data_IF_328262254450
#
_entry.id   IF_328262254450
#
_cell.length_a   1.000
_cell.length_b   1.000
_cell.length_c   1.000
_cell.angle_alpha   90.00
_cell.angle_beta   90.00
_cell.angle_gamma   90.00
#
_symmetry.space_group_name_H-M   'P 1'
#
loop_
_entity.id
_entity.type
_entity.pdbx_description
1 polymer ?
#
# COMPACT_ATOMS: atom_id res chain seq x y z
N UNK A 1 131.23 14.64 -110.37
CA UNK A 1 132.34 13.78 -111.33
C UNK A 1 131.72 13.74 -112.40
N UNK A 2 132.31 13.70 -113.31
CA UNK A 2 131.61 13.96 -114.94
C UNK A 2 131.48 12.40 -115.16
N UNK A 3 130.69 12.00 -116.41
CA UNK A 3 130.84 11.64 -117.52
C UNK A 3 129.61 11.78 -118.84
N UNK A 4 129.92 12.45 -119.56
CA UNK A 4 128.43 11.96 -120.89
C UNK A 4 129.40 11.16 -122.21
N UNK A 5 127.92 10.56 -122.38
CA UNK A 5 127.91 10.53 -123.49
C UNK A 5 126.98 8.65 -123.35
N UNK A 6 127.14 8.07 -125.24
CA UNK A 6 126.62 8.83 -126.65
C UNK A 6 125.63 8.75 -127.08
N UNK A 7 126.06 9.22 -128.41
CA UNK A 7 125.15 9.75 -129.12
C UNK A 7 124.81 8.95 -130.59
N UNK A 8 123.55 8.84 -131.12
CA UNK A 8 123.16 8.32 -131.92
C UNK A 8 122.28 6.54 -132.30
N UNK A 9 121.41 7.17 -133.09
CA UNK A 9 120.79 6.49 -134.47
C UNK A 9 119.58 6.92 -134.43
N UNK A 10 119.09 7.77 -135.37
CA UNK A 10 117.49 8.34 -136.03
C UNK A 10 116.59 6.66 -136.42
N UNK A 11 116.09 5.83 -135.91
CA UNK A 11 115.30 4.99 -136.26
C UNK A 11 113.44 5.21 -136.65
N UNK A 12 113.03 4.67 -137.36
CA UNK A 12 111.52 4.84 -137.18
C UNK A 12 110.86 5.31 -136.00
N UNK A 13 109.52 6.44 -136.00
CA UNK A 13 109.00 6.46 -135.28
C UNK A 13 107.89 5.79 -135.04
N UNK A 14 107.99 4.46 -134.54
CA UNK A 14 106.82 3.30 -134.10
C UNK A 14 106.20 4.20 -132.86
N UNK A 15 104.94 4.57 -133.13
CA UNK A 15 103.94 4.70 -132.52
C UNK A 15 102.65 3.96 -132.14
N UNK A 16 102.59 3.39 -130.51
CA UNK A 16 101.65 2.33 -130.63
C UNK A 16 101.74 1.30 -131.45
N UNK A 17 102.61 0.64 -131.74
CA UNK A 17 102.88 -1.00 -132.25
C UNK A 17 102.79 -0.74 -134.02
N UNK A 18 102.72 0.51 -134.30
CA UNK A 18 102.22 0.28 -135.81
C UNK A 18 103.66 2.00 -136.63
N UNK A 19 104.88 1.24 -137.43
CA UNK A 19 105.45 2.42 -138.11
C UNK A 19 104.97 2.68 -139.33
N UNK A 20 105.48 4.12 -138.55
CA UNK A 20 104.86 5.51 -139.67
C UNK A 20 105.16 6.16 -140.41
N UNK A 21 106.84 5.03 -141.04
CA UNK A 21 107.49 5.63 -141.83
C UNK A 21 107.28 5.27 -143.60
N UNK A 22 105.90 4.75 -143.86
CA UNK A 22 105.69 4.12 -145.06
C UNK A 22 103.66 4.85 -145.03
N UNK A 23 103.07 5.35 -144.10
CA UNK A 23 101.90 5.82 -144.30
C UNK A 23 101.44 7.09 -144.94
N UNK A 24 100.55 7.06 -145.95
CA UNK A 24 100.06 8.31 -146.88
C UNK A 24 99.56 9.34 -145.27
N UNK A 25 99.77 10.88 -145.54
CA UNK A 25 99.34 12.19 -144.85
C UNK A 25 97.82 11.47 -143.67
N UNK A 26 97.01 11.39 -145.03
CA UNK A 26 95.76 10.99 -144.29
C UNK A 26 95.47 9.48 -143.88
N UNK A 27 96.52 8.57 -143.94
CA UNK A 27 96.69 7.63 -143.25
C UNK A 27 96.81 7.67 -141.65
N UNK A 28 98.10 8.50 -141.89
CA UNK A 28 99.21 9.20 -140.31
C UNK A 28 97.81 10.08 -139.45
N UNK A 29 97.08 10.76 -140.07
CA UNK A 29 95.74 12.02 -139.69
C UNK A 29 94.81 11.02 -139.51
N UNK A 30 94.18 9.93 -139.59
CA UNK A 30 93.58 8.80 -139.12
C UNK A 30 93.68 8.19 -138.14
N UNK A 31 95.19 7.64 -137.93
CA UNK A 31 95.41 6.67 -136.76
C UNK A 31 95.88 8.01 -135.58
N UNK A 32 96.39 9.40 -135.69
CA UNK A 32 96.77 10.29 -135.02
C UNK A 32 94.73 10.55 -134.04
N UNK A 33 94.12 10.47 -135.38
CA UNK A 33 92.43 10.48 -134.78
C UNK A 33 92.22 9.04 -134.10
N UNK A 34 92.93 8.15 -134.04
CA UNK A 34 92.87 6.69 -133.44
C UNK A 34 93.29 6.65 -131.73
N UNK A 35 94.36 7.27 -131.92
CA UNK A 35 95.10 7.04 -130.65
C UNK A 35 94.28 8.32 -129.84
N UNK A 36 93.95 9.50 -130.53
CA UNK A 36 92.89 10.57 -130.01
C UNK A 36 91.81 10.06 -129.29
N UNK A 37 91.25 9.21 -129.94
CA UNK A 37 89.91 8.66 -129.50
C UNK A 37 89.84 7.72 -128.16
N UNK A 38 91.42 6.73 -128.46
CA UNK A 38 91.48 6.25 -126.93
C UNK A 38 91.93 6.91 -125.48
N UNK A 39 93.00 7.49 -126.11
CA UNK A 39 92.80 8.85 -125.50
C UNK A 39 92.16 9.60 -124.67
N UNK A 40 90.96 9.77 -125.15
CA UNK A 40 90.12 10.83 -125.12
C UNK A 40 89.27 9.77 -124.29
N UNK A 41 88.78 8.51 -124.68
CA UNK A 41 87.80 7.01 -124.23
C UNK A 41 88.82 6.81 -122.65
N UNK A 42 89.61 6.19 -122.48
CA UNK A 42 91.33 6.28 -121.45
C UNK A 42 90.45 7.43 -120.29
N UNK A 43 90.42 8.60 -120.75
CA UNK A 43 90.23 10.12 -119.99
C UNK A 43 88.95 10.05 -119.20
N UNK A 44 87.68 9.41 -120.13
CA UNK A 44 86.60 9.33 -119.82
C UNK A 44 85.80 8.36 -118.74
N UNK A 45 87.11 6.77 -119.14
CA UNK A 45 86.68 5.92 -117.67
C UNK A 45 87.56 5.98 -116.75
N UNK A 46 88.46 7.03 -116.94
CA UNK A 46 89.32 7.12 -115.65
C UNK A 46 88.31 8.32 -114.82
N UNK A 47 87.52 9.23 -115.42
CA UNK A 47 86.84 10.29 -115.05
C UNK A 47 85.82 9.35 -114.51
N UNK A 48 84.95 8.46 -115.19
CA UNK A 48 83.90 7.60 -114.83
C UNK A 48 84.51 6.47 -113.34
N UNK A 49 85.43 6.13 -113.69
CA UNK A 49 86.13 5.52 -112.09
C UNK A 49 86.13 6.55 -110.78
N UNK A 50 87.04 7.60 -111.59
CA UNK A 50 87.23 8.39 -110.14
C UNK A 50 85.84 8.99 -109.58
N UNK A 51 84.82 9.61 -110.60
CA UNK A 51 83.43 9.84 -109.88
C UNK A 51 82.49 8.40 -109.48
N UNK A 52 82.84 6.96 -109.72
CA UNK A 52 81.99 6.10 -108.54
C UNK A 52 82.49 6.16 -107.90
N UNK A 53 84.11 5.96 -107.50
CA UNK A 53 84.82 5.77 -106.29
C UNK A 53 84.45 7.04 -105.12
N UNK A 54 84.30 7.90 -105.89
CA UNK A 54 83.76 9.26 -104.68
C UNK A 54 82.50 9.01 -104.79
N UNK A 55 81.53 8.65 -105.42
CA UNK A 55 80.35 8.30 -104.76
C UNK A 55 80.52 7.32 -103.89
N UNK A 56 81.42 6.07 -104.16
CA UNK A 56 80.96 5.06 -103.01
C UNK A 56 81.77 5.42 -101.31
N UNK A 57 83.08 6.26 -101.85
CA UNK A 57 83.46 7.30 -100.89
C UNK A 57 82.49 8.10 -100.04
N UNK A 58 81.34 8.72 -100.72
CA UNK A 58 80.42 9.46 -99.48
C UNK A 58 79.44 8.47 -99.61
N UNK A 59 78.84 7.53 -99.71
CA UNK A 59 78.46 6.66 -99.37
C UNK A 59 78.72 5.78 -98.95
N UNK A 60 79.73 5.46 -98.27
CA UNK A 60 80.81 4.62 -96.66
C UNK A 60 80.70 5.50 -95.66
N UNK A 61 80.92 7.21 -96.11
CA UNK A 61 81.12 7.93 -95.17
C UNK A 61 79.81 8.48 -94.50
N UNK A 62 78.56 8.67 -95.70
CA UNK A 62 77.63 8.28 -94.89
C UNK A 62 77.03 7.39 -93.91
N UNK A 63 77.10 6.56 -94.41
CA UNK A 63 76.46 5.02 -93.64
C UNK A 63 77.40 4.62 -92.64
N UNK A 64 78.72 5.21 -92.61
CA UNK A 64 79.42 4.82 -91.58
C UNK A 64 79.05 6.22 -90.53
N UNK A 65 78.57 7.35 -90.61
CA UNK A 65 78.06 8.45 -89.63
C UNK A 65 76.72 8.22 -89.49
N UNK A 66 75.91 7.18 -90.44
CA UNK A 66 74.43 7.16 -89.76
C UNK A 66 74.85 6.10 -89.19
N UNK A 67 75.66 4.93 -88.80
CA UNK A 67 75.71 3.64 -88.18
C UNK A 67 76.39 4.17 -86.54
N UNK A 68 77.69 5.19 -86.91
CA UNK A 68 77.66 6.00 -85.60
C UNK A 68 76.62 6.91 -84.77
N UNK A 69 75.71 7.22 -85.19
CA UNK A 69 74.32 8.51 -84.67
C UNK A 69 73.75 6.73 -84.38
N UNK A 70 73.55 5.70 -85.25
CA UNK A 70 72.75 5.02 -84.66
C UNK A 70 73.26 4.39 -83.37
N UNK A 71 74.15 4.07 -83.17
CA UNK A 71 75.37 3.72 -82.13
C UNK A 71 74.87 4.45 -81.18
N UNK A 72 75.10 6.07 -81.24
CA UNK A 72 74.97 6.82 -80.05
C UNK A 72 73.23 6.78 -79.62
N UNK A 73 72.54 6.51 -80.31
CA UNK A 73 71.41 6.46 -80.42
C UNK A 73 70.83 5.26 -79.00
N UNK A 74 71.66 4.07 -79.75
CA UNK A 74 71.37 3.02 -78.90
C UNK A 74 71.70 2.96 -77.38
N UNK A 75 72.65 3.55 -77.14
CA UNK A 75 73.45 4.02 -75.94
C UNK A 75 72.98 5.08 -75.39
N UNK A 76 71.90 6.24 -75.95
CA UNK A 76 71.25 7.09 -75.01
C UNK A 76 70.19 6.29 -74.60
N UNK A 77 69.45 5.49 -75.40
CA UNK A 77 68.17 4.47 -75.19
C UNK A 77 68.21 3.65 -73.88
N UNK A 78 69.64 3.02 -74.41
CA UNK A 78 70.32 1.56 -72.87
C UNK A 78 70.22 3.11 -71.49
N UNK A 79 70.64 4.22 -71.52
CA UNK A 79 71.05 5.03 -70.42
C UNK A 79 69.53 4.91 -69.67
N UNK A 80 68.56 5.29 -70.93
CA UNK A 80 66.90 6.09 -70.61
C UNK A 80 66.39 4.85 -69.80
N UNK A 81 66.92 3.52 -70.39
CA UNK A 81 66.39 2.44 -70.11
C UNK A 81 66.69 2.35 -67.95
N UNK A 82 68.24 2.46 -68.46
CA UNK A 82 68.88 2.01 -66.97
C UNK A 82 68.24 3.54 -65.90
N UNK A 83 68.22 4.31 -66.15
CA UNK A 83 67.39 5.60 -65.24
C UNK A 83 65.76 5.12 -65.30
N UNK A 84 65.46 5.10 -66.11
CA UNK A 84 63.90 4.26 -65.82
C UNK A 84 64.15 2.44 -65.53
N UNK A 85 64.96 2.52 -64.65
CA UNK A 85 64.65 0.92 -63.89
C UNK A 85 65.48 1.30 -62.19
N UNK A 86 66.16 2.37 -62.11
CA UNK A 86 66.67 3.29 -60.89
C UNK A 86 65.54 3.82 -60.52
N UNK A 87 64.78 4.49 -60.85
CA UNK A 87 63.43 5.32 -61.15
C UNK A 87 62.47 4.21 -60.16
N UNK A 88 62.11 3.33 -60.99
CA UNK A 88 61.10 2.40 -60.76
C UNK A 88 61.42 1.23 -59.36
N UNK A 89 62.59 1.21 -59.27
CA UNK A 89 63.31 0.43 -57.93
C UNK A 89 63.22 1.51 -56.58
N UNK A 90 63.53 2.44 -56.98
CA UNK A 90 63.36 3.83 -55.77
C UNK A 90 62.08 3.51 -55.44
N UNK A 91 60.98 4.06 -56.48
CA UNK A 91 59.44 3.87 -56.09
C UNK A 91 58.95 2.12 -55.52
N UNK A 92 59.30 1.68 -55.69
CA UNK A 92 59.06 0.28 -55.07
C UNK A 92 59.61 0.09 -53.69
N UNK A 93 60.70 0.45 -53.42
CA UNK A 93 61.59 0.68 -52.17
C UNK A 93 60.63 1.87 -51.33
N UNK A 94 60.27 2.89 -51.76
CA UNK A 94 59.38 4.08 -50.94
C UNK A 94 57.95 3.01 -50.62
N UNK A 95 57.09 2.58 -51.80
CA UNK A 95 56.24 2.28 -51.58
C UNK A 95 56.14 0.97 -50.35
N UNK A 96 57.25 0.23 -50.56
CA UNK A 96 57.65 -0.80 -49.91
C UNK A 96 57.66 -0.06 -48.29
N UNK A 97 58.43 0.98 -48.63
CA UNK A 97 58.77 1.09 -46.43
C UNK A 97 57.66 2.09 -46.22
N UNK A 98 56.76 2.77 -47.26
CA UNK A 98 55.20 3.34 -46.83
C UNK A 98 54.40 2.27 -46.20
N UNK A 99 54.52 0.93 -46.91
CA UNK A 99 53.52 -0.14 -46.51
C UNK A 99 53.85 -0.83 -45.33
N UNK A 100 54.87 -0.92 -44.84
CA UNK A 100 55.79 -1.31 -43.49
C UNK A 100 55.18 -0.14 -42.25
N UNK A 101 55.87 1.20 -42.84
CA UNK A 101 55.20 1.78 -41.68
C UNK A 101 54.28 1.72 -41.27
N UNK A 102 52.82 1.92 -42.79
CA UNK A 102 51.49 1.51 -41.99
C UNK A 102 50.43 0.31 -41.40
N UNK A 103 51.71 -0.25 -41.94
CA UNK A 103 51.31 -1.79 -40.87
C UNK A 103 51.63 -1.92 -39.82
N UNK A 104 53.10 -0.99 -39.93
CA UNK A 104 53.26 -0.87 -38.41
C UNK A 104 52.31 -0.05 -37.61
N UNK A 105 52.20 1.18 -37.57
CA UNK A 105 51.01 2.32 -37.33
C UNK A 105 49.44 1.51 -37.31
N UNK A 106 49.00 0.47 -38.12
CA UNK A 106 47.81 -0.12 -37.70
C UNK A 106 48.00 -1.07 -36.63
N UNK A 107 49.13 -1.85 -36.37
CA UNK A 107 49.55 -3.01 -35.56
C UNK A 107 49.47 -1.57 -33.84
N UNK A 108 50.28 -0.96 -34.08
CA UNK A 108 50.30 -0.23 -32.91
C UNK A 108 49.02 0.48 -32.20
N UNK A 109 48.27 1.05 -33.29
CA UNK A 109 46.92 1.47 -32.87
C UNK A 109 46.06 0.56 -32.45
N UNK A 110 45.67 -0.60 -32.88
CA UNK A 110 45.39 -1.70 -32.61
C UNK A 110 45.98 -1.64 -31.24
N UNK A 111 46.57 -2.15 -30.78
CA UNK A 111 47.52 -2.11 -29.49
C UNK A 111 47.13 -1.33 -28.53
N UNK A 112 47.11 -0.12 -29.23
CA UNK A 112 46.25 1.15 -27.94
C UNK A 112 44.97 0.88 -27.93
N UNK A 113 44.15 0.77 -28.58
CA UNK A 113 42.70 0.62 -28.90
C UNK A 113 42.40 -0.59 -28.05
N UNK A 114 43.07 -1.73 -27.82
CA UNK A 114 42.95 -3.00 -26.99
C UNK A 114 43.19 -2.46 -25.48
N UNK A 115 44.25 -1.52 -25.31
CA UNK A 115 44.74 -1.68 -24.43
C UNK A 115 43.22 -0.32 -23.18
N UNK A 116 43.76 0.48 -24.21
CA UNK A 116 42.00 1.20 -23.71
C UNK A 116 41.12 0.64 -23.36
N UNK A 117 40.66 -0.04 -24.25
CA UNK A 117 39.23 -0.66 -24.37
C UNK A 117 39.27 -1.58 -22.97
N UNK A 118 40.09 -2.24 -22.53
CA UNK A 118 40.45 -3.18 -21.72
C UNK A 118 40.74 -2.38 -20.20
N UNK A 119 41.23 -1.29 -20.15
CA UNK A 119 41.40 -0.21 -19.29
C UNK A 119 39.92 0.18 -18.51
N UNK A 120 39.39 0.68 -19.47
CA UNK A 120 37.84 1.06 -19.91
C UNK A 120 36.86 -0.10 -18.94
N UNK A 121 36.83 -1.16 -19.62
CA UNK A 121 35.93 -2.81 -19.26
C UNK A 121 36.39 -2.96 -17.88
N UNK A 122 37.67 -2.37 -17.23
CA UNK A 122 38.34 -2.72 -15.75
C UNK A 122 37.85 -1.84 -14.91
N UNK A 123 37.44 -0.54 -15.41
CA UNK A 123 36.81 0.65 -14.73
C UNK A 123 35.32 0.63 -14.74
N UNK A 124 34.56 -0.22 -15.20
CA UNK A 124 33.43 0.10 -15.63
C UNK A 124 32.94 -1.43 -14.30
N UNK A 125 33.97 -2.37 -14.18
CA UNK A 125 33.62 -3.85 -13.58
C UNK A 125 33.87 -3.43 -12.01
N UNK A 126 34.69 -2.25 -11.45
CA UNK A 126 35.79 -1.52 -10.28
C UNK A 126 34.17 -0.50 -10.23
N UNK A 127 33.73 -0.01 -11.01
CA UNK A 127 32.40 1.25 -10.97
C UNK A 127 31.51 -0.08 -10.12
N UNK A 128 30.78 -0.69 -11.24
CA UNK A 128 29.71 -2.14 -10.41
C UNK A 128 29.99 -2.77 -9.71
N UNK A 129 30.86 -3.11 -8.75
CA UNK A 129 31.56 -3.61 -7.79
C UNK A 129 31.23 -2.91 -6.79
N UNK A 130 31.75 -1.83 -7.10
CA UNK A 130 31.15 -0.53 -5.52
C UNK A 130 29.62 -0.38 -5.62
N UNK A 131 29.24 0.01 -6.97
CA UNK A 131 27.72 -0.24 -6.39
C UNK A 131 26.86 -1.29 -6.05
N UNK A 132 27.32 -2.12 -6.17
CA UNK A 132 26.86 -3.59 -5.59
C UNK A 132 26.96 -3.72 -4.12
N UNK A 133 28.22 -3.32 -4.07
CA UNK A 133 28.74 -2.81 -2.23
C UNK A 133 28.07 -2.23 -1.36
N UNK A 134 27.37 -1.08 -1.99
CA UNK A 134 26.88 0.44 -2.17
C UNK A 134 25.01 -0.12 -1.45
N UNK A 135 24.80 -0.95 -2.77
CA UNK A 135 23.45 -1.41 -2.62
C UNK A 135 24.13 -2.33 -1.24
N UNK A 136 23.99 -3.61 -1.02
CA UNK A 136 24.10 -4.65 0.19
C UNK A 136 24.09 -3.51 1.56
N UNK A 137 25.28 -2.75 1.58
CA UNK A 137 24.98 -1.54 2.97
C UNK A 137 23.94 -1.50 2.94
N UNK A 138 23.20 -0.26 1.83
CA UNK A 138 21.91 0.36 2.31
C UNK A 138 20.87 -0.81 2.13
N UNK A 139 20.87 -2.29 1.61
CA UNK A 139 20.23 -2.95 2.47
C UNK A 139 20.04 -3.57 3.66
N UNK A 140 21.36 -3.31 4.15
CA UNK A 140 21.80 -3.95 5.33
C UNK A 140 20.76 -3.06 6.20
N UNK A 141 21.34 -1.43 5.67
CA UNK A 141 20.53 -0.25 7.22
C UNK A 141 19.63 -0.50 7.01
N UNK A 142 18.84 -0.56 5.58
CA UNK A 142 16.83 -0.49 5.95
C UNK A 142 16.49 -1.72 6.36
N UNK A 143 17.05 -2.77 6.75
CA UNK A 143 17.01 -3.80 7.67
C UNK A 143 17.35 -3.67 9.15
N UNK A 144 18.03 -2.56 9.21
CA UNK A 144 18.08 -2.46 10.69
C UNK A 144 17.29 -1.60 11.30
N UNK A 145 16.87 -0.40 10.56
CA UNK A 145 15.96 0.46 10.43
C UNK A 145 14.48 -0.24 10.62
N UNK A 146 14.15 -1.21 9.98
CA UNK A 146 13.14 -1.93 9.73
C UNK A 146 13.03 -2.14 11.10
N UNK A 147 13.86 -2.88 11.52
CA UNK A 147 13.44 -4.10 12.87
C UNK A 147 13.92 -2.95 13.89
N UNK A 148 14.54 -1.75 14.28
CA UNK A 148 14.40 -0.99 15.28
C UNK A 148 12.76 -0.21 14.82
N UNK A 149 12.16 -0.06 13.95
CA UNK A 149 10.79 0.34 13.57
C UNK A 149 9.95 -0.44 13.93
N UNK A 150 9.92 -1.71 13.58
CA UNK A 150 9.45 -2.53 14.27
C UNK A 150 9.43 -3.09 16.27
N UNK A 151 10.43 -3.17 16.33
CA UNK A 151 10.53 -3.04 18.38
C UNK A 151 9.88 -1.43 18.52
N UNK A 152 10.08 -0.40 18.21
CA UNK A 152 9.64 1.10 18.98
C UNK A 152 8.19 0.89 19.27
N UNK A 153 7.18 -0.31 17.18
CA UNK A 153 6.22 -0.28 17.25
C UNK A 153 5.36 -1.02 18.66
N UNK A 154 6.17 -2.31 18.68
CA UNK A 154 6.09 -2.83 19.49
C UNK A 154 5.63 -2.40 21.21
N UNK A 155 7.26 -1.84 21.26
CA UNK A 155 7.06 -0.99 22.83
C UNK A 155 5.88 -0.15 22.86
N UNK A 156 5.38 0.42 21.58
CA UNK A 156 4.48 1.62 22.06
C UNK A 156 3.09 0.81 22.65
N UNK A 157 2.75 -0.17 21.39
CA UNK A 157 1.53 -1.36 22.13
C UNK A 157 1.83 -1.95 23.34
N UNK A 158 3.12 -1.73 23.87
CA UNK A 158 3.01 -2.65 25.35
C UNK A 158 2.93 -1.17 26.33
N UNK A 159 3.22 -0.22 25.74
CA UNK A 159 2.60 0.87 26.95
C UNK A 159 1.62 0.95 26.65
N UNK A 160 0.82 1.28 25.69
CA UNK A 160 -0.58 1.62 25.06
C UNK A 160 -0.95 0.19 26.53
N UNK A 161 -1.29 -0.79 26.34
CA UNK A 161 -1.84 -1.72 26.88
C UNK A 161 -1.80 -1.84 28.37
N UNK A 162 -0.35 -1.65 29.29
CA UNK A 162 -0.07 -0.92 30.52
C UNK A 162 -0.93 -0.07 30.99
N UNK A 163 -1.18 1.07 30.34
CA UNK A 163 -2.06 2.13 30.76
C UNK A 163 -3.46 2.41 30.49
N UNK A 164 -3.86 1.15 30.07
CA UNK A 164 -5.03 0.72 29.60
C UNK A 164 -6.05 -0.16 30.68
N UNK A 165 -4.79 -0.69 31.38
CA UNK A 165 -4.70 -1.84 32.49
C UNK A 165 -4.46 -1.18 33.57
N UNK A 166 -3.95 0.08 33.69
CA UNK A 166 -3.75 1.02 34.75
C UNK A 166 -5.00 1.53 34.93
N UNK A 167 -5.81 2.49 33.70
CA UNK A 167 -7.49 2.91 33.83
C UNK A 167 -8.67 1.96 33.94
N UNK A 168 -8.04 1.14 33.55
CA UNK A 168 -9.27 0.01 33.91
C UNK A 168 -9.67 -0.77 35.51
N UNK A 169 -8.04 -0.90 35.72
CA UNK A 169 -7.84 -0.59 37.76
C UNK A 169 -8.38 0.09 38.57
N UNK A 170 -7.80 1.42 38.03
CA UNK A 170 -8.36 2.56 38.57
C UNK A 170 -10.11 2.63 38.51
N UNK A 171 -10.89 2.48 37.37
CA UNK A 171 -12.40 2.35 37.30
C UNK A 171 -12.96 1.44 38.44
N UNK A 172 -12.42 0.40 37.84
CA UNK A 172 -12.45 -1.19 38.88
C UNK A 172 -12.68 -0.11 40.16
N UNK A 173 -11.65 0.20 40.77
CA UNK A 173 -11.27 0.51 41.91
C UNK A 173 -12.82 1.90 42.81
N UNK A 174 -12.41 2.47 42.14
CA UNK A 174 -13.64 3.80 41.76
C UNK A 174 -15.21 2.84 42.02
N UNK A 175 -15.63 2.48 41.30
CA UNK A 175 -16.92 1.29 40.97
C UNK A 175 -16.66 0.35 42.37
N UNK A 176 -15.51 0.02 43.02
CA UNK A 176 -15.18 -0.63 44.03
C UNK A 176 -15.87 -0.20 45.41
N UNK A 177 -15.53 1.32 45.45
CA UNK A 177 -15.98 2.06 46.81
C UNK A 177 -17.15 2.89 46.64
N UNK A 178 -17.42 3.34 45.50
CA UNK A 178 -19.43 3.53 45.56
C UNK A 178 -19.84 2.29 45.59
N UNK A 179 -19.69 1.35 45.19
CA UNK A 179 -20.67 0.10 46.06
C UNK A 179 -20.45 -0.05 47.52
N UNK A 180 -18.97 0.34 48.18
CA UNK A 180 -18.82 -0.41 49.46
C UNK A 180 -20.06 1.10 49.99
N UNK A 181 -19.74 2.60 49.50
CA UNK A 181 -20.40 3.69 50.17
C UNK A 181 -22.19 3.46 49.90
N UNK A 182 -22.53 3.11 48.79
CA UNK A 182 -24.08 2.88 48.84
C UNK A 182 -24.36 1.78 50.09
N UNK A 183 -23.77 0.34 49.49
CA UNK A 183 -24.06 -0.50 50.53
C UNK A 183 -23.99 -0.20 51.86
N UNK A 184 -23.24 1.06 52.67
CA UNK A 184 -23.04 1.08 53.63
C UNK A 184 -24.35 1.96 54.21
N UNK A 185 -24.25 2.98 52.91
CA UNK A 185 -25.28 3.86 53.40
C UNK A 185 -26.94 2.81 53.31
N UNK A 186 -27.29 2.39 52.44
CA UNK A 186 -28.18 1.70 52.67
C UNK A 186 -28.33 0.59 53.90
N UNK A 187 -27.36 0.01 54.57
CA UNK A 187 -27.46 -0.42 55.83
C UNK A 187 -27.87 -0.23 56.99
N UNK A 188 -26.95 1.44 56.91
CA UNK A 188 -27.59 2.37 57.71
C UNK A 188 -28.86 2.58 57.69
N UNK A 189 -29.61 2.88 56.74
CA UNK A 189 -31.15 3.48 56.94
C UNK A 189 -31.79 2.08 57.02
N UNK A 190 -31.47 1.05 56.78
CA UNK A 190 -32.35 -0.25 57.24
C UNK A 190 -32.52 -0.58 58.70
N UNK A 191 -30.94 -0.14 59.49
CA UNK A 191 -30.64 -0.04 61.00
C UNK A 191 -31.84 0.45 61.16
N UNK A 192 -31.22 2.01 60.94
CA UNK A 192 -32.27 3.20 61.48
C UNK A 192 -34.39 2.70 61.45
N UNK A 193 -34.43 2.58 60.46
CA UNK A 193 -35.89 1.67 59.94
C UNK A 193 -36.30 0.77 61.44
N UNK A 194 -35.54 -0.15 61.44
CA UNK A 194 -35.20 -1.26 62.40
C UNK A 194 -35.34 -0.46 63.92
N UNK A 195 -34.91 0.30 64.54
CA UNK A 195 -34.82 0.78 65.52
C UNK A 195 -36.11 1.79 65.41
N UNK A 196 -36.77 2.93 64.53
CA UNK A 196 -37.67 3.24 64.36
C UNK A 196 -39.25 2.53 64.48
N UNK A 197 -39.47 0.97 64.09
CA UNK A 197 -39.92 0.34 64.05
C UNK A 197 -40.27 -0.58 65.49
N UNK A 198 -39.27 -0.89 66.25
CA UNK A 198 -38.94 -1.21 68.06
C UNK A 198 -39.37 -0.62 68.54
N UNK A 199 -38.90 0.57 68.56
CA UNK A 199 -39.38 2.03 69.54
C UNK A 199 -40.76 2.30 69.86
N UNK A 200 -41.25 2.16 68.06
CA UNK A 200 -42.71 1.99 68.06
C UNK A 200 -43.71 1.28 68.66
N UNK A 201 -43.17 -0.32 68.75
CA UNK A 201 -43.35 -1.93 68.98
C UNK A 201 -43.55 -1.35 70.46
N UNK A 202 -42.31 -1.26 71.36
CA UNK A 202 -42.13 -0.97 72.64
C UNK A 202 -43.23 -0.01 73.06
N UNK A 203 -43.62 1.20 72.40
CA UNK A 203 -44.02 2.17 73.19
C UNK A 203 -46.13 2.04 72.74
N UNK A 204 -46.12 0.85 71.72
CA UNK A 204 -47.33 0.47 71.68
C UNK A 204 -48.07 -0.51 72.58
N UNK A 205 -46.77 -1.93 73.07
CA UNK A 205 -46.84 -2.29 74.10
C UNK A 205 -47.03 -1.64 75.49
N UNK A 206 -46.51 -0.91 75.41
CA UNK A 206 -46.54 -0.06 77.00
C UNK A 206 -47.72 0.77 77.00
N UNK A 207 -48.03 1.12 76.15
CA UNK A 207 -49.78 1.56 75.98
C UNK A 207 -50.77 1.03 76.35
N UNK A 208 -50.43 -0.57 76.05
CA UNK A 208 -51.36 -1.90 75.92
C UNK A 208 -51.20 -1.90 77.42
N UNK A 209 -50.19 -2.07 77.86
CA UNK A 209 -50.06 -2.31 79.23
C UNK A 209 -50.59 -1.45 80.35
N UNK A 210 -50.34 -0.33 79.85
CA UNK A 210 -51.04 0.47 80.72
C UNK A 210 -52.10 0.88 80.90
N UNK A 211 -52.85 0.51 80.05
CA UNK A 211 -54.43 0.44 79.66
C UNK A 211 -54.96 -0.88 80.18
N UNK A 212 -54.23 -1.92 80.51
CA UNK A 212 -54.76 -3.17 81.12
C UNK A 212 -54.22 -3.04 82.53
N UNK A 213 -53.39 -2.06 82.72
CA UNK A 213 -52.85 -1.98 84.49
C UNK A 213 -54.07 -1.19 84.65
N UNK A 214 -54.36 -0.10 84.31
CA UNK A 214 -55.90 0.71 84.01
C UNK A 214 -56.83 0.32 84.86
N UNK A 215 -57.47 -0.70 83.86
CA UNK A 215 -58.26 -1.92 83.70
C UNK A 215 -58.22 -2.67 85.36
N UNK A 216 -57.24 -3.34 85.63
CA UNK A 216 -57.09 -4.11 86.65
C UNK A 216 -57.31 -3.59 87.65
N UNK A 217 -56.72 -2.11 88.54
CA UNK A 217 -57.03 -1.13 89.39
C UNK A 217 -58.66 -1.13 89.37
N UNK A 218 -59.45 -0.77 88.21
CA UNK A 218 -60.46 -0.29 88.32
C UNK A 218 -61.36 -1.44 88.70
N UNK A 219 -61.22 -2.70 87.98
CA UNK A 219 -61.62 -3.98 88.63
C UNK A 219 -61.31 -4.23 90.12
N UNK A 220 -60.20 -3.82 90.51
CA UNK A 220 -59.87 -3.99 91.86
C UNK A 220 -60.70 -3.22 92.78
N UNK A 221 -60.95 -2.11 92.62
CA UNK A 221 -61.86 -0.82 93.28
C UNK A 221 -62.93 -1.68 93.16
N UNK A 222 -63.41 -1.64 92.02
CA UNK A 222 -64.85 -2.37 91.73
C UNK A 222 -65.66 -3.58 93.04
N UNK A 223 -64.73 -4.27 93.05
CA UNK A 223 -64.67 -5.66 93.67
C UNK A 223 -64.72 -4.95 95.38
N UNK A 224 -63.83 -4.04 95.78
CA UNK A 224 -63.36 -3.64 96.93
C UNK A 224 -64.54 -3.29 97.59
N UNK A 225 -65.46 -2.40 96.88
CA UNK A 225 -66.57 -1.53 96.83
C UNK A 225 -67.71 -2.62 97.26
N UNK A 226 -67.78 -3.83 95.79
CA UNK A 226 -69.03 -4.65 95.94
C UNK A 226 -68.71 -5.67 97.49
N UNK A 227 -67.46 -5.96 97.84
CA UNK A 227 -67.05 -6.24 98.76
C UNK A 227 -67.76 -5.16 100.65
N UNK A 228 -67.25 -4.23 100.12
CA UNK A 228 -67.91 -3.00 101.07
C UNK A 228 -69.37 -3.56 101.39
N UNK A 229 -69.97 -3.15 100.19
CA UNK A 229 -71.52 -3.39 100.39
C UNK A 229 -71.73 -4.64 100.97
N UNK A 230 -71.57 -6.02 100.14
CA UNK A 230 -71.64 -7.04 101.20
C UNK A 230 -71.81 -7.30 102.22
N UNK A 231 -70.92 -6.63 102.36
CA UNK A 231 -69.72 -6.73 103.61
C UNK A 231 -71.16 -5.65 104.91
N UNK A 232 -71.70 -4.68 104.15
CA UNK A 232 -72.81 -3.62 104.74
C UNK A 232 -73.71 -4.51 104.83
N UNK A 233 -74.49 -4.97 103.89
CA UNK A 233 -75.10 -6.20 103.45
C UNK A 233 -75.74 -7.14 104.47
N UNK A 234 -74.40 -7.90 104.82
CA UNK A 234 -74.73 -9.05 105.99
C UNK A 234 -74.61 -8.02 107.48
N UNK A 235 -73.52 -7.24 107.58
CA UNK A 235 -73.27 -6.53 108.76
C UNK A 235 -75.61 -5.84 109.30
N UNK A 236 -75.70 -5.36 107.96
CA UNK A 236 -76.93 -4.63 108.27
C UNK A 236 -78.10 -5.89 108.90
N UNK A 237 -77.99 -6.87 107.87
CA UNK A 237 -78.75 -8.26 108.13
C UNK A 237 -78.32 -8.55 109.42
N UNK A 238 -76.95 -8.78 110.29
CA UNK A 238 -76.60 -9.05 111.27
C UNK A 238 -77.25 -7.81 112.33
N UNK A 239 -77.37 -6.94 112.57
CA UNK A 239 -77.82 -5.64 113.34
C UNK A 239 -79.62 -5.52 113.04
N UNK A 240 -80.28 -6.00 111.80
CA UNK A 240 -81.47 -6.36 111.51
C UNK A 240 -82.33 -7.75 112.04
N UNK A 241 -81.19 -8.61 112.20
CA UNK A 241 -81.34 -9.90 112.98
C UNK A 241 -80.89 -9.86 114.59
N UNK A 242 -79.91 -9.43 114.76
CA UNK A 242 -79.91 -8.98 116.67
C UNK A 242 -81.10 -8.28 116.81
N UNK A 243 -81.65 -7.24 115.90
CA UNK A 243 -82.91 -6.28 116.29
C UNK A 243 -84.24 -7.08 116.29
N UNK A 244 -84.22 -7.86 115.71
CA UNK A 244 -84.85 -9.25 115.19
C UNK A 244 -84.66 -10.47 116.44
N UNK A 245 -83.84 -10.52 116.74
CA UNK A 245 -83.47 -11.46 118.06
C UNK A 245 -84.01 -10.82 119.52
N UNK A 246 -83.91 -9.57 119.51
CA UNK A 246 -84.33 -8.89 120.26
C UNK A 246 -85.94 -9.28 120.29
N UNK A 247 -86.52 -8.42 119.60
CA UNK A 247 -88.11 -8.95 119.32
C UNK A 247 -88.43 -9.96 119.27
N UNK A 248 -87.88 -10.90 119.08
CA UNK A 248 -87.72 -12.22 118.95
C UNK A 248 -87.57 -13.28 120.34
N UNK A 249 -86.63 -12.54 121.27
CA UNK A 249 -87.05 -12.50 122.63
C UNK A 249 -87.85 -12.28 123.55
N UNK A 250 -88.48 -11.12 122.80
CA UNK A 250 -89.77 -10.44 123.08
C UNK A 250 -90.89 -11.94 123.09
N UNK A 251 -90.56 -11.83 121.67
CA UNK A 251 -91.79 -13.16 121.12
C UNK A 251 -92.03 -14.87 121.25
N UNK A 252 -90.35 -14.89 121.95
CA UNK A 252 -90.14 -16.31 122.62
C UNK A 252 -90.58 -16.56 123.70
N UNK A 253 -90.90 -15.10 124.59
CA UNK A 253 -91.80 -15.81 126.10
C UNK A 253 -93.59 -16.30 125.56
N UNK A 254 -93.72 -15.82 124.47
CA UNK A 254 -95.14 -15.99 123.61
C UNK A 254 -94.95 -16.88 122.69
N UNK A 255 -93.99 -17.54 121.87
CA UNK A 255 -93.65 -18.89 121.23
C UNK A 255 -93.01 -19.79 121.42
N UNK A 256 -92.72 -19.92 122.83
CA UNK A 256 -92.79 -21.31 123.70
C UNK A 256 -93.50 -22.14 123.72
N UNK A 257 -95.10 -21.39 123.22
CA UNK A 257 -96.20 -22.50 123.10
C UNK A 257 -96.47 -22.72 121.91
N UNK A 258 -95.62 -22.64 120.95
CA UNK A 258 -96.19 -23.04 119.51
C UNK A 258 -94.80 -23.89 118.63
N UNK A 259 -94.27 -24.00 119.65
CA UNK A 259 -92.76 -24.94 118.69
C UNK A 259 -93.17 -26.39 118.99
N UNK A 260 -93.95 -26.82 119.29
CA UNK A 260 -94.12 -27.86 119.38
C UNK A 260 -94.54 -28.57 118.33
N UNK A 261 -94.96 -28.05 117.02
CA UNK A 261 -95.88 -28.39 115.96
C UNK A 261 -94.51 -28.60 114.29
N UNK A 262 -94.01 -27.43 114.67
CA UNK A 262 -93.79 -27.73 112.50
C UNK A 262 -92.03 -28.21 112.50
N UNK A 263 -91.81 -29.07 113.77
CA UNK A 263 -90.64 -29.83 113.28
C UNK A 263 -90.94 -31.06 112.23
N UNK A 264 -91.72 -31.35 111.67
CA UNK A 264 -92.11 -32.45 110.39
C UNK A 264 -91.52 -32.35 109.39
N UNK A 265 -91.33 -30.88 108.33
CA UNK A 265 -91.21 -31.41 107.08
C UNK A 265 -90.11 -31.11 105.91
N UNK A 266 -89.03 -31.19 106.39
CA UNK A 266 -87.70 -30.64 105.31
C UNK A 266 -86.77 -31.73 104.97
N UNK A 267 -87.06 -32.61 104.58
CA UNK A 267 -86.03 -33.96 103.88
C UNK A 267 -86.46 -34.54 102.31
N UNK A 268 -86.78 -33.84 101.56
CA UNK A 268 -87.63 -33.85 100.65
C UNK A 268 -86.67 -32.65 99.19
N UNK A 269 -86.24 -32.11 99.72
CA UNK A 269 -85.03 -31.28 98.87
C UNK A 269 -83.99 -31.25 98.45
N UNK A 270 -83.23 -32.50 99.08
CA UNK A 270 -81.60 -32.94 99.52
C UNK A 270 -81.87 -34.30 97.55
N UNK A 271 -82.71 -34.48 97.38
CA UNK A 271 -82.60 -35.70 96.45
C UNK A 271 -82.89 -35.74 94.84
N UNK A 272 -83.48 -34.18 94.46
CA UNK A 272 -83.13 -34.44 93.06
C UNK A 272 -82.33 -33.31 92.58
N UNK A 273 -81.74 -32.53 93.46
CA UNK A 273 -80.41 -31.80 92.99
C UNK A 273 -79.21 -32.93 93.03
N UNK A 274 -79.11 -34.00 93.16
CA UNK A 274 -78.09 -34.93 92.70
C UNK A 274 -77.79 -35.77 91.38
N UNK A 275 -79.56 -35.74 90.84
CA UNK A 275 -79.19 -36.78 89.41
C UNK A 275 -79.08 -35.62 87.61
N UNK A 276 -78.93 -34.32 88.16
CA UNK A 276 -78.48 -33.46 87.23
C UNK A 276 -77.44 -33.08 86.70
N UNK A 277 -76.65 -33.00 87.48
CA UNK A 277 -75.14 -32.25 87.37
C UNK A 277 -74.41 -33.24 86.08
N UNK A 278 -74.79 -34.85 86.25
CA UNK A 278 -74.05 -35.47 85.10
C UNK A 278 -74.03 -35.41 83.73
N UNK A 279 -75.71 -35.33 83.53
CA UNK A 279 -75.60 -34.85 81.96
C UNK A 279 -75.31 -33.30 81.43
N UNK A 280 -75.39 -32.59 82.29
CA UNK A 280 -74.87 -30.76 82.31
C UNK A 280 -73.25 -31.07 81.51
N UNK A 281 -72.51 -31.79 82.01
CA UNK A 281 -71.12 -31.72 82.08
C UNK A 281 -70.71 -32.59 80.95
N UNK A 282 -71.45 -33.49 80.37
CA UNK A 282 -71.17 -33.86 79.41
C UNK A 282 -71.33 -33.14 77.94
N UNK A 283 -73.13 -32.50 78.12
CA UNK A 283 -73.25 -31.62 77.17
C UNK A 283 -71.81 -30.68 76.98
N UNK A 284 -71.50 -30.07 78.29
CA UNK A 284 -70.07 -28.93 78.28
C UNK A 284 -69.15 -29.32 77.44
N UNK A 285 -68.68 -30.17 77.76
CA UNK A 285 -67.51 -30.96 77.28
C UNK A 285 -67.60 -31.33 75.60
N UNK A 286 -69.00 -32.08 75.13
CA UNK A 286 -69.16 -32.12 73.79
C UNK A 286 -69.19 -30.22 73.17
N UNK A 287 -69.96 -29.67 73.51
CA UNK A 287 -69.91 -27.98 73.15
C UNK A 287 -68.40 -27.64 72.41
N UNK A 288 -67.33 -27.78 73.57
CA UNK A 288 -65.76 -26.89 73.42
C UNK A 288 -65.16 -27.92 72.72
N UNK A 289 -65.58 -29.40 72.05
CA UNK A 289 -64.54 -30.06 71.11
C UNK A 289 -65.07 -29.37 69.82
N UNK A 290 -66.72 -29.52 69.43
CA UNK A 290 -67.40 -28.84 68.37
C UNK A 290 -67.05 -27.46 68.31
N UNK A 291 -66.52 -26.24 69.01
CA UNK A 291 -66.36 -25.49 69.24
C UNK A 291 -64.86 -25.26 68.73
N UNK A 292 -63.91 -26.26 69.14
CA UNK A 292 -62.72 -26.39 68.22
C UNK A 292 -62.14 -26.80 67.11
N UNK A 293 -63.59 -27.77 66.87
CA UNK A 293 -63.24 -28.09 64.85
C UNK A 293 -63.80 -27.03 64.27
N UNK A 294 -64.89 -25.90 64.47
CA UNK A 294 -65.21 -25.02 64.14
C UNK A 294 -64.16 -24.18 64.02
N UNK A 295 -63.29 -23.60 65.00
CA UNK A 295 -62.30 -22.81 64.84
C UNK A 295 -61.46 -23.39 63.93
N UNK A 296 -60.49 -24.68 63.91
CA UNK A 296 -60.21 -24.95 62.59
C UNK A 296 -60.75 -25.41 61.13
N UNK A 297 -61.58 -25.59 61.46
CA UNK A 297 -62.67 -25.02 59.98
C UNK A 297 -62.56 -23.66 59.14
N UNK A 298 -62.32 -22.19 60.44
CA UNK A 298 -62.52 -21.03 59.99
C UNK A 298 -60.48 -20.99 59.64
N UNK A 299 -59.64 -21.06 60.26
CA UNK A 299 -58.39 -21.07 59.81
C UNK A 299 -58.50 -21.93 58.75
N UNK A 300 -58.65 -22.73 58.31
CA UNK A 300 -58.65 -23.79 57.05
C UNK A 300 -59.10 -22.68 55.88
N UNK A 301 -60.20 -22.54 55.91
CA UNK A 301 -60.96 -21.66 54.98
C UNK A 301 -60.10 -20.67 54.59
N UNK A 302 -59.99 -19.67 55.84
CA UNK A 302 -59.11 -18.15 55.49
C UNK A 302 -57.64 -18.70 54.93
N UNK A 303 -56.98 -20.09 55.30
CA UNK A 303 -55.86 -20.01 54.49
C UNK A 303 -55.71 -20.47 52.79
N UNK A 304 -56.82 -21.29 52.70
CA UNK A 304 -57.28 -21.70 51.51
C UNK A 304 -57.67 -20.22 50.63
N UNK A 305 -58.32 -19.19 51.10
CA UNK A 305 -58.72 -18.14 50.50
C UNK A 305 -57.31 -17.06 50.24
N UNK A 306 -56.39 -16.90 51.42
CA UNK A 306 -55.15 -16.48 51.06
C UNK A 306 -54.28 -17.08 49.63
N UNK A 307 -54.46 -18.46 49.78
CA UNK A 307 -53.78 -19.18 48.45
C UNK A 307 -54.19 -19.21 47.55
N UNK A 308 -55.31 -18.96 47.19
CA UNK A 308 -56.23 -18.98 46.15
C UNK A 308 -55.73 -17.62 45.81
N UNK A 309 -56.10 -16.35 46.81
CA UNK A 309 -55.59 -15.22 46.07
C UNK A 309 -54.46 -15.26 45.41
N UNK A 310 -53.22 -16.08 46.17
CA UNK A 310 -52.06 -15.87 45.68
C UNK A 310 -52.23 -16.32 44.50
N UNK A 311 -52.36 -17.70 44.15
CA UNK A 311 -52.27 -18.39 43.09
C UNK A 311 -53.15 -17.36 41.81
N UNK A 312 -53.86 -16.84 42.24
CA UNK A 312 -54.38 -15.81 40.79
C UNK A 312 -53.82 -14.24 40.88
N UNK A 313 -52.73 -14.04 41.70
CA UNK A 313 -51.67 -13.21 41.16
C UNK A 313 -50.39 -13.40 40.48
N UNK A 314 -49.97 -15.05 40.92
CA UNK A 314 -49.22 -15.17 40.26
C UNK A 314 -49.35 -15.81 38.72
N UNK A 315 -50.75 -16.31 38.70
CA UNK A 315 -51.44 -16.77 37.22
C UNK A 315 -51.02 -15.76 36.34
N UNK A 316 -51.91 -14.23 36.85
CA UNK A 316 -51.63 -12.98 36.30
C UNK A 316 -49.74 -12.43 36.05
N UNK A 317 -49.09 -12.73 36.88
CA UNK A 317 -47.94 -12.60 36.63
C UNK A 317 -47.09 -13.53 35.54
N UNK A 318 -47.02 -14.84 35.36
CA UNK A 318 -47.32 -16.02 34.64
C UNK A 318 -47.65 -15.67 33.30
N UNK A 319 -48.55 -14.77 33.10
CA UNK A 319 -49.49 -14.31 31.57
C UNK A 319 -48.96 -13.33 31.02
N UNK A 320 -48.60 -12.59 31.78
CA UNK A 320 -47.37 -10.81 31.68
C UNK A 320 -46.37 -11.79 31.17
N UNK A 321 -45.40 -12.14 32.03
CA UNK A 321 -44.46 -12.56 31.84
C UNK A 321 -44.08 -13.80 29.79
N UNK A 322 -44.75 -14.37 29.77
CA UNK A 322 -45.20 -15.23 28.85
C UNK A 322 -45.48 -14.44 27.71
N UNK A 323 -46.67 -13.39 27.41
CA UNK A 323 -46.44 -12.44 26.28
C UNK A 323 -45.10 -11.61 26.48
N UNK A 324 -44.63 -10.99 27.42
CA UNK A 324 -43.13 -10.14 27.02
C UNK A 324 -42.03 -10.85 26.70
N UNK A 325 -42.21 -12.40 27.12
CA UNK A 325 -40.94 -13.23 26.60
C UNK A 325 -41.25 -13.54 24.73
N UNK A 326 -42.74 -13.69 24.51
CA UNK A 326 -43.22 -13.85 23.02
C UNK A 326 -42.80 -12.91 22.40
N UNK A 327 -43.01 -11.26 23.20
CA UNK A 327 -42.93 -10.14 22.02
C UNK A 327 -41.08 -9.91 21.84
N UNK A 328 -40.21 -10.85 23.02
CA UNK A 328 -38.94 -10.19 22.82
C UNK A 328 -38.42 -11.39 21.86
N UNK A 329 -38.99 -12.47 21.98
CA UNK A 329 -38.79 -13.67 21.03
C UNK A 329 -38.99 -12.92 19.62
N UNK A 330 -39.84 -12.99 19.37
CA UNK A 330 -40.23 -11.70 17.76
C UNK A 330 -39.09 -10.86 17.63
N UNK A 331 -38.53 -10.01 18.64
CA UNK A 331 -38.07 -9.00 17.94
C UNK A 331 -36.65 -9.32 18.09
N UNK A 332 -36.27 -10.60 18.37
CA UNK A 332 -34.96 -10.93 18.58
C UNK A 332 -34.83 -11.88 16.92
N UNK A 333 -36.23 -12.60 16.74
CA UNK A 333 -35.41 -12.78 15.37
C UNK A 333 -35.64 -12.12 14.02
N UNK A 334 -36.61 -11.10 14.49
CA UNK A 334 -36.71 -10.26 13.19
C UNK A 334 -34.67 -9.02 13.39
N UNK A 335 -34.23 -9.15 14.59
CA UNK A 335 -32.84 -8.68 14.64
C UNK A 335 -32.14 -9.77 13.65
N UNK A 336 -32.01 -10.71 14.48
CA UNK A 336 -31.30 -11.56 13.31
C UNK A 336 -31.33 -11.90 11.89
N UNK A 337 -32.74 -11.67 11.53
CA UNK A 337 -33.06 -11.30 9.86
C UNK A 337 -32.36 -10.37 9.72
N UNK A 338 -32.44 -9.06 9.86
CA UNK A 338 -31.75 -7.74 9.58
C UNK A 338 -30.32 -7.69 9.60
N UNK A 339 -29.88 -8.06 10.28
CA UNK A 339 -28.11 -9.11 10.68
C UNK A 339 -27.37 -9.72 9.38
N UNK A 340 -28.55 -10.98 9.38
CA UNK A 340 -28.26 -11.53 8.17
C UNK A 340 -28.40 -10.84 6.78
N UNK A 341 -29.20 -9.98 6.22
CA UNK A 341 -29.48 -9.67 5.47
C UNK A 341 -28.37 -8.23 4.93
N UNK A 342 -28.11 -7.48 6.51
CA UNK A 342 -26.96 -6.34 5.90
C UNK A 342 -25.89 -7.52 5.79
N UNK A 343 -25.35 -8.63 6.88
CA UNK A 343 -24.55 -9.49 6.06
C UNK A 343 -23.77 -9.38 4.58
N UNK A 344 -25.36 -10.15 3.99
CA UNK A 344 -25.49 -10.51 2.79
C UNK A 344 -24.87 -9.43 1.72
N UNK A 345 -25.80 -8.29 1.92
CA UNK A 345 -25.34 -6.64 1.41
C UNK A 345 -23.80 -6.55 1.49
N UNK A 346 -23.56 -6.19 2.41
CA UNK A 346 -22.03 -6.58 2.65
C UNK A 346 -21.03 -7.20 1.80
N UNK A 347 -21.51 -8.70 1.70
CA UNK A 347 -20.66 -9.64 1.10
C UNK A 347 -20.88 -9.20 -0.42
N UNK A 348 -21.68 -9.16 -1.04
CA UNK A 348 -22.52 -8.74 -2.38
C UNK A 348 -21.45 -7.25 -2.96
N UNK A 349 -21.49 -6.31 -2.29
CA UNK A 349 -20.92 -5.03 -2.21
C UNK A 349 -19.36 -5.30 -2.17
N UNK A 350 -18.85 -6.07 -1.57
CA UNK A 350 -17.24 -6.29 -1.59
C UNK A 350 -16.98 -7.15 -3.06
N UNK A 351 -17.66 -8.01 -2.98
CA UNK A 351 -17.72 -8.62 -4.13
C UNK A 351 -17.98 -7.81 -5.73
N UNK A 352 -18.75 -7.12 -5.64
CA UNK A 352 -18.72 -6.12 -6.42
C UNK A 352 -17.60 -5.38 -7.06
N UNK A 353 -17.25 -4.77 -5.84
CA UNK A 353 -15.92 -3.64 -5.69
C UNK A 353 -14.61 -4.65 -6.18
N UNK A 354 -14.56 -5.35 -5.50
CA UNK A 354 -13.28 -6.28 -6.53
C UNK A 354 -13.73 -6.88 -7.51
N UNK A 355 -14.81 -7.24 -8.01
CA UNK A 355 -14.73 -7.34 -9.78
C UNK A 355 -14.41 -6.19 -10.58
N UNK A 356 -14.90 -5.02 -10.30
CA UNK A 356 -15.14 -3.61 -10.90
C UNK A 356 -13.59 -3.14 -10.74
N UNK A 357 -12.69 -3.18 -10.16
CA UNK A 357 -10.95 -3.40 -9.16
C UNK A 357 -10.26 -4.04 -10.03
N UNK A 358 -10.80 -5.94 -10.55
CA UNK A 358 -10.16 -6.07 -10.99
C UNK A 358 -9.91 -5.73 -12.16
N UNK A 359 -11.67 -5.79 -13.21
CA UNK A 359 -11.77 -5.27 -14.37
C UNK A 359 -10.81 -3.84 -14.59
N UNK A 360 -11.08 -3.42 -13.98
CA UNK A 360 -9.95 -1.53 -14.16
C UNK A 360 -8.43 -2.59 -14.69
N UNK A 361 -7.79 -3.36 -13.13
CA UNK A 361 -6.59 -3.65 -13.50
C UNK A 361 -6.11 -4.04 -14.23
N UNK A 362 -7.13 -5.39 -15.21
CA UNK A 362 -6.75 -6.22 -16.31
C UNK A 362 -6.19 -5.27 -17.29
N UNK A 363 -7.53 -4.31 -17.65
CA UNK A 363 -7.35 -3.59 -18.43
C UNK A 363 -6.83 -2.12 -18.53
N UNK A 364 -5.79 -2.09 -17.57
CA UNK A 364 -4.24 -1.14 -17.09
C UNK A 364 -3.16 -2.05 -17.51
N UNK A 365 -2.91 -2.81 -17.36
CA UNK A 365 -2.20 -4.52 -17.81
C UNK A 365 -2.21 -4.37 -18.60
N UNK A 366 -3.09 -4.39 -19.55
CA UNK A 366 -3.15 -4.58 -21.51
C UNK A 366 -3.12 -3.34 -22.14
N UNK A 367 -3.12 -2.20 -21.58
CA UNK A 367 -3.08 -1.01 -21.96
C UNK A 367 -1.46 -0.78 -21.55
N UNK A 368 -0.91 -1.15 -20.33
CA UNK A 368 0.59 -1.15 -20.24
C UNK A 368 1.32 -2.19 -20.93
N UNK A 369 1.16 -3.18 -21.60
CA UNK A 369 1.33 -4.28 -22.36
C UNK A 369 1.74 -4.01 -23.54
N UNK A 370 0.33 -3.32 -24.13
CA UNK A 370 0.17 -2.70 -25.59
C UNK A 370 1.49 -1.43 -25.96
N UNK A 371 1.19 -0.15 -24.64
CA UNK A 371 2.48 0.66 -24.50
C UNK A 371 3.93 0.42 -24.20
N UNK A 372 4.16 -1.10 -23.99
CA UNK A 372 5.45 -1.48 -23.56
C UNK A 372 5.78 -2.27 -25.05
N UNK A 373 4.87 -2.62 -25.99
CA UNK A 373 5.25 -3.81 -26.84
C UNK A 373 5.38 -2.65 -28.01
N UNK A 374 4.56 -1.07 -27.76
CA UNK A 374 4.52 -0.07 -28.86
C UNK A 374 6.42 0.68 -28.65
N UNK A 375 6.53 0.55 -27.32
CA UNK A 375 7.72 0.97 -27.25
C UNK A 375 9.12 0.53 -27.55
N UNK A 376 8.91 -0.76 -27.47
CA UNK A 376 10.15 -1.92 -27.86
C UNK A 376 10.34 -2.02 -29.68
N UNK A 377 8.92 -1.80 -30.40
CA UNK A 377 8.78 -1.86 -31.80
C UNK A 377 9.41 -0.46 -32.27
N UNK A 378 9.34 0.52 -31.60
CA UNK A 378 9.95 2.14 -31.93
C UNK A 378 11.62 2.28 -31.41
N UNK A 379 11.74 1.42 -30.33
CA UNK A 379 13.35 1.52 -29.93
C UNK A 379 13.67 0.42 -30.89
N UNK A 380 13.45 -0.70 -31.52
CA UNK A 380 13.97 -1.18 -32.79
C UNK A 380 14.45 -0.37 -34.10
N UNK A 381 12.72 0.07 -34.42
CA UNK A 381 13.24 0.85 -35.65
C UNK A 381 14.48 1.84 -35.16
N UNK A 382 14.44 2.72 -34.34
CA UNK A 382 15.47 3.58 -34.24
C UNK A 382 16.66 3.32 -33.84
N UNK A 383 16.83 1.85 -33.36
CA UNK A 383 18.47 1.54 -33.29
C UNK A 383 18.74 1.01 -35.09
N UNK A 384 18.02 0.40 -35.71
CA UNK A 384 17.62 0.38 -37.22
C UNK A 384 18.07 1.57 -37.80
N UNK A 385 17.35 2.56 -37.75
CA UNK A 385 18.05 3.76 -38.38
C UNK A 385 19.02 4.40 -38.23
N UNK A 386 19.32 4.44 -36.39
CA UNK A 386 20.63 5.21 -35.91
C UNK A 386 21.62 4.46 -36.25
N UNK A 387 21.79 2.97 -36.78
CA UNK A 387 22.91 2.32 -37.14
C UNK A 387 23.40 2.57 -38.88
N UNK A 388 21.97 2.40 -39.56
CA UNK A 388 22.39 2.63 -41.22
C UNK A 388 22.72 4.33 -41.67
N UNK A 389 22.10 5.14 -40.30
CA UNK A 389 22.66 6.57 -40.43
C UNK A 389 23.94 7.01 -40.15
N UNK A 390 24.89 5.98 -39.61
CA UNK A 390 26.19 6.73 -38.61
C UNK A 390 26.20 7.78 -37.59
N UNK A 391 25.36 7.62 -36.96
CA UNK A 391 25.14 8.77 -35.91
C UNK A 391 25.27 8.12 -34.71
N UNK A 392 25.98 8.38 -34.05
CA UNK A 392 26.52 8.05 -32.32
C UNK A 392 25.21 8.18 -31.43
N UNK A 393 24.36 7.63 -31.09
CA UNK A 393 23.12 7.37 -30.34
C UNK A 393 23.48 8.18 -29.11
N UNK A 394 24.34 7.86 -28.54
CA UNK A 394 24.78 8.71 -26.82
C UNK A 394 23.85 10.53 -26.98
N UNK A 395 25.09 10.83 -28.02
CA UNK A 395 25.44 12.72 -28.02
C UNK A 395 24.28 13.34 -28.36
N UNK A 396 23.95 12.52 -29.23
CA UNK A 396 21.91 12.88 -29.71
C UNK A 396 20.84 13.00 -29.22
N UNK A 397 20.84 11.53 -28.36
CA UNK A 397 20.06 11.18 -27.23
C UNK A 397 20.07 12.00 -26.36
N UNK A 398 21.12 12.43 -25.63
CA UNK A 398 21.44 13.35 -24.14
C UNK A 398 20.72 14.70 -24.60
N UNK A 399 20.69 15.78 -25.68
CA UNK A 399 20.61 16.61 -26.17
C UNK A 399 19.44 17.05 -25.95
N UNK A 400 18.47 15.57 -26.98
CA UNK A 400 17.09 15.36 -27.17
C UNK A 400 16.56 15.47 -25.81
N UNK A 401 16.81 15.01 -24.69
CA UNK A 401 16.30 14.18 -23.54
C UNK A 401 16.30 15.60 -22.66
N UNK A 402 17.41 15.98 -23.02
CA UNK A 402 17.42 17.53 -21.67
C UNK A 402 16.38 18.38 -22.70
N UNK A 403 16.55 18.76 -23.63
CA UNK A 403 15.35 19.28 -24.17
C UNK A 403 13.81 19.01 -24.17
N UNK A 404 13.49 17.76 -24.07
CA UNK A 404 12.27 17.02 -23.72
C UNK A 404 11.58 16.95 -22.22
N UNK A 405 13.06 17.15 -21.41
CA UNK A 405 12.92 17.21 -19.81
C UNK A 405 12.46 18.32 -19.31
N UNK A 406 12.93 19.65 -20.39
CA UNK A 406 12.69 21.43 -20.06
C UNK A 406 11.53 21.82 -20.54
N UNK A 407 11.12 20.62 -21.45
CA UNK A 407 9.31 21.15 -22.17
C UNK A 407 8.70 20.06 -21.39
N UNK A 408 8.75 19.29 -20.60
CA UNK A 408 7.81 18.47 -19.82
C UNK A 408 7.75 19.31 -18.67
N UNK A 409 8.71 20.00 -17.95
CA UNK A 409 8.32 20.50 -16.78
C UNK A 409 8.45 22.21 -17.20
N UNK A 410 8.39 22.63 -18.31
CA UNK A 410 7.70 23.44 -18.53
C UNK A 410 5.89 23.19 -18.72
N UNK A 411 5.77 22.11 -18.96
CA UNK A 411 4.01 21.43 -19.27
C UNK A 411 3.27 21.32 -18.14
N UNK A 412 4.14 20.88 -17.28
CA UNK A 412 4.20 20.54 -15.66
C UNK A 412 3.70 22.16 -15.16
N UNK A 413 4.40 22.98 -15.12
CA UNK A 413 4.41 24.13 -14.65
C UNK A 413 3.25 24.74 -15.13
N UNK A 414 3.30 25.11 -16.11
CA UNK A 414 1.43 25.55 -17.00
C UNK A 414 1.02 24.84 -16.65
N UNK A 415 0.32 23.88 -16.49
CA UNK A 415 -1.23 23.22 -15.70
C UNK A 415 -0.99 23.31 -14.12
N UNK A 416 0.16 23.64 -13.96
CA UNK A 416 -0.30 23.82 -12.10
C UNK A 416 0.07 25.23 -12.03
N UNK A 417 0.30 26.23 -13.00
CA UNK A 417 -0.22 27.47 -12.95
C UNK A 417 -1.66 27.72 -13.13
N UNK A 418 -1.72 27.05 -14.07
CA UNK A 418 -3.64 27.20 -14.89
C UNK A 418 -4.29 26.58 -13.78
N UNK A 419 -4.37 25.13 -12.57
CA UNK A 419 -4.70 25.20 -12.08
C UNK A 419 -4.56 26.03 -10.75
N UNK A 420 -3.90 26.26 -10.29
CA UNK A 420 -3.15 27.82 -9.16
C UNK A 420 -4.69 28.40 -9.90
N UNK A 421 -4.56 29.29 -10.30
CA UNK A 421 -5.06 30.55 -11.30
C UNK A 421 -7.00 30.04 -11.40
N UNK A 422 -7.15 28.99 -11.79
CA UNK A 422 -8.86 28.14 -11.89
C UNK A 422 -9.32 28.32 -10.33
N UNK A 423 -8.22 28.08 -9.41
CA UNK A 423 -8.59 27.71 -8.21
C UNK A 423 -8.99 29.09 -7.49
N UNK A 424 -7.69 29.91 -7.86
CA UNK A 424 -7.82 31.52 -7.31
C UNK A 424 -9.16 31.77 -7.85
N UNK A 425 -9.76 31.65 -8.98
CA UNK A 425 -10.61 32.33 -9.72
C UNK A 425 -11.88 31.95 -9.14
N UNK A 426 -11.91 30.11 -8.68
CA UNK A 426 -13.55 30.40 -8.08
C UNK A 426 -13.45 30.26 -6.46
N UNK A 427 -12.23 30.54 -5.76
CA UNK A 427 -12.31 31.53 -4.19
C UNK A 427 -12.76 32.17 -4.65
N UNK A 428 -12.15 32.96 -5.47
CA UNK A 428 -12.96 34.59 -5.78
C UNK A 428 -13.98 34.74 -6.15
N UNK A 429 -14.82 33.84 -6.94
CA UNK A 429 -15.64 33.39 -7.39
C UNK A 429 -16.79 33.67 -5.98
N UNK A 430 -16.75 32.54 -5.16
CA UNK A 430 -17.26 32.13 -4.05
C UNK A 430 -17.22 33.21 -3.18
N UNK A 431 -15.75 33.83 -2.99
CA UNK A 431 -16.02 35.35 -2.05
C UNK A 431 -17.04 36.25 -2.00
N UNK A 432 -16.89 36.78 -3.86
CA UNK A 432 -18.10 37.43 -4.27
C UNK A 432 -19.30 37.17 -4.27
N UNK A 433 -19.62 35.87 -4.48
CA UNK A 433 -20.89 35.09 -4.04
C UNK A 433 -21.51 35.22 -2.73
N UNK A 434 -20.50 35.37 -1.80
CA UNK A 434 -20.87 35.29 -0.24
C UNK A 434 -21.00 37.08 -0.01
N UNK A 435 -20.40 37.87 -0.72
CA UNK A 435 -20.77 38.91 -0.80
C UNK A 435 -21.82 39.56 -1.48
N UNK A 436 -21.86 39.28 -2.33
CA UNK A 436 -23.51 39.89 -3.09
C UNK A 436 -24.72 39.20 -1.88
N UNK A 437 -24.74 37.91 -1.91
CA UNK A 437 -26.01 37.12 -0.74
C UNK A 437 -25.65 37.85 0.43
N UNK A 438 -24.64 38.57 0.94
CA UNK A 438 -25.27 39.99 2.25
C UNK A 438 -25.81 40.75 1.93
N UNK A 439 -25.81 41.19 0.71
CA UNK A 439 -26.38 42.32 0.08
C UNK A 439 -27.98 41.99 -0.30
N UNK A 440 -28.54 41.02 -0.44
CA UNK A 440 -29.36 40.24 -0.73
C UNK A 440 -29.81 40.16 -2.06
N UNK A 441 -28.86 40.03 -2.98
CA UNK A 441 -28.64 39.77 -4.67
C UNK A 441 -28.20 38.28 -4.57
N UNK A 442 -28.43 37.47 -5.41
CA UNK A 442 -28.62 36.33 -5.37
C UNK A 442 -27.92 36.38 -7.06
N UNK A 443 -26.70 35.00 -7.43
CA UNK A 443 -26.37 35.16 -8.37
C UNK A 443 -27.12 34.12 -9.58
N UNK A 444 -28.48 34.08 -9.67
CA UNK A 444 -29.36 33.99 -10.66
C UNK A 444 -29.62 35.14 -11.19
N UNK A 445 -29.55 36.57 -10.61
CA UNK A 445 -29.86 37.83 -11.00
C UNK A 445 -28.87 38.43 -12.04
N UNK A 446 -27.84 38.14 -11.66
CA UNK A 446 -26.73 38.14 -12.41
C UNK A 446 -27.00 38.02 -14.26
N UNK A 447 -27.42 36.81 -13.77
CA UNK A 447 -27.01 35.97 -15.42
C UNK A 447 -25.48 35.43 -15.47
N UNK A 448 -24.82 35.28 -14.31
CA UNK A 448 -23.54 34.96 -13.81
C UNK A 448 -23.41 33.45 -13.99
N UNK A 449 -24.19 32.69 -14.39
CA UNK A 449 -24.29 31.19 -14.31
C UNK A 449 -23.18 30.27 -15.01
N UNK A 450 -22.78 30.89 -16.10
CA UNK A 450 -21.45 30.10 -16.92
C UNK A 450 -20.34 30.32 -16.79
N UNK A 451 -19.81 31.32 -15.39
CA UNK A 451 -18.56 31.63 -15.24
C UNK A 451 -17.73 30.13 -14.56
N UNK A 452 -18.22 29.31 -13.99
CA UNK A 452 -17.90 28.28 -13.92
C UNK A 452 -17.76 27.35 -14.65
N UNK A 453 -16.39 26.97 -15.01
CA UNK A 453 -15.76 26.12 -15.82
C UNK A 453 -16.18 24.44 -15.40
N UNK A 454 -16.91 24.50 -16.63
CA UNK A 454 -17.60 23.07 -15.80
C UNK A 454 -16.62 22.06 -16.28
N UNK A 455 -15.88 21.09 -15.28
CA UNK A 455 -15.16 20.46 -14.60
C UNK A 455 -14.93 19.23 -15.71
#
# INVERSE_FOLDING_TARGET
TIKMGPKKAKGSTVIDGVDTSSMSREQLEQFALRLRNEMEREREERNFFQLERDKLRTFWEITRKQLEEAKATIRSKERDVEVAQELADQDTKNVTQEMKHLQYEHQSHIGELKAEMMTQLKMAQEDHALQERELLNDKRELRRLLREKEENGELEVQQLKLKHSELLSQERARFKEEIEAMTKLFEQRLASYKEEAEVRHEMELSEVEERKNAQISELIQTNENAYKEMKGYYNDITLNNLALINSMKEQMEELRIQCDKDLKNNSEVMAENRRLVEPLKNAQTELVELRKKLHYYDRDKATLNRVKSRLGSTQKQLSSLKLESDVLQMRCEKLVEERDQLKSMFEKSILELQQKSGLKNSLLERKLEYIEKQTEQREAILGEVLSLAGIEPQSLSIRIEKLLVQKNDKIQDLRYELARVSKMYDDLLSLMEAKLAKFGITLKDLELGSLRMEK
#
